data_IF_939517266493
#
_entry.id   IF_939517266493
#
_cell.length_a   1.000
_cell.length_b   1.000
_cell.length_c   1.000
_cell.angle_alpha   90.00
_cell.angle_beta   90.00
_cell.angle_gamma   90.00
#
_symmetry.space_group_name_H-M   'P 1'
#
loop_
_entity.id
_entity.type
_entity.pdbx_description
1 polymer ?
#
# COMPACT_ATOMS: atom_id res chain seq x y z
N UNK A 1 -40.67 -9.90 -7.32
CA UNK A 1 -39.37 -9.92 -6.22
C UNK A 1 -38.21 -10.39 -7.00
N UNK A 2 -37.42 -8.69 -6.91
CA UNK A 2 -36.06 -9.04 -7.55
C UNK A 2 -35.03 -8.86 -6.45
N UNK A 3 -34.36 -10.14 -6.90
CA UNK A 3 -32.69 -10.39 -5.06
C UNK A 3 -31.91 -9.34 -6.48
N UNK A 4 -31.77 -8.36 -5.14
CA UNK A 4 -30.81 -7.59 -5.63
C UNK A 4 -29.29 -8.19 -5.86
N UNK A 5 -28.65 -8.27 -6.88
CA UNK A 5 -27.56 -8.80 -7.26
C UNK A 5 -26.29 -7.74 -6.23
N UNK A 6 -25.54 -8.12 -4.93
CA UNK A 6 -24.50 -7.70 -4.83
C UNK A 6 -23.17 -7.60 -5.77
N UNK A 7 -23.42 -6.43 -6.52
CA UNK A 7 -21.68 -6.44 -7.30
C UNK A 7 -21.57 -4.96 -7.31
N UNK A 8 -20.10 -5.27 -6.33
CA UNK A 8 -19.42 -3.92 -6.92
C UNK A 8 -19.50 -3.05 -5.20
N UNK A 9 -18.70 -3.54 -4.39
CA UNK A 9 -17.95 -2.70 -2.93
C UNK A 9 -16.82 -3.11 -2.78
N UNK A 10 -15.75 -2.99 -3.08
CA UNK A 10 -14.45 -3.15 -2.39
C UNK A 10 -13.08 -1.91 -2.98
N UNK A 11 -13.40 -1.09 -3.98
CA UNK A 11 -12.46 -0.64 -4.50
C UNK A 11 -13.06 0.40 -4.30
N UNK A 12 -14.26 0.83 -4.28
CA UNK A 12 -14.47 2.19 -3.82
C UNK A 12 -14.28 2.50 -2.02
N UNK A 13 -14.56 1.74 -1.15
CA UNK A 13 -14.02 1.51 -0.15
C UNK A 13 -12.66 1.86 0.32
N UNK A 14 -11.63 1.25 0.02
CA UNK A 14 -9.77 1.57 -0.13
C UNK A 14 -9.61 3.35 -0.70
N UNK A 15 -10.47 3.42 -1.66
CA UNK A 15 -10.37 4.51 -2.03
C UNK A 15 -10.85 5.55 -1.55
N UNK A 16 -11.76 5.36 -0.63
CA UNK A 16 -12.47 6.64 0.20
C UNK A 16 -11.74 6.65 1.25
N UNK A 17 -10.62 5.83 2.18
CA UNK A 17 -10.51 5.29 3.05
C UNK A 17 -9.05 6.48 3.07
N UNK A 18 -8.49 5.87 1.30
CA UNK A 18 -7.06 7.00 1.02
C UNK A 18 -7.73 8.25 0.53
N UNK A 19 -8.89 9.35 0.36
CA UNK A 19 -9.10 10.13 0.31
C UNK A 19 -9.58 10.75 1.68
N UNK A 20 -9.81 10.12 2.72
CA UNK A 20 -10.00 10.81 3.77
C UNK A 20 -8.79 10.66 4.86
N UNK A 21 -7.65 9.68 4.57
CA UNK A 21 -6.24 9.99 5.12
C UNK A 21 -5.61 11.20 4.46
N UNK A 22 -5.56 11.51 2.90
CA UNK A 22 -4.93 12.52 2.26
C UNK A 22 -5.52 13.58 2.89
N UNK A 23 -7.08 13.91 2.83
CA UNK A 23 -8.05 14.94 3.54
C UNK A 23 -7.80 15.33 5.03
N UNK A 24 -7.29 14.90 5.82
CA UNK A 24 -6.47 14.55 7.28
C UNK A 24 -5.43 16.17 7.45
N UNK A 25 -6.18 17.01 8.16
CA UNK A 25 -5.55 18.07 8.64
C UNK A 25 -4.43 18.18 9.79
N UNK A 26 -4.39 16.55 10.11
CA UNK A 26 -2.93 16.58 10.71
C UNK A 26 -2.21 16.35 10.38
N UNK A 27 -1.83 15.93 8.73
CA UNK A 27 -1.06 14.98 8.50
C UNK A 27 -0.11 16.28 7.65
N UNK A 28 0.93 17.07 7.81
CA UNK A 28 2.12 17.82 7.13
C UNK A 28 2.69 17.61 6.30
N UNK A 29 1.44 17.01 4.79
CA UNK A 29 2.31 16.33 4.05
C UNK A 29 3.52 17.11 3.15
N UNK A 30 3.75 18.61 3.46
CA UNK A 30 4.88 19.10 2.73
C UNK A 30 5.82 18.64 3.55
N UNK A 31 5.85 18.13 4.95
CA UNK A 31 6.71 17.85 5.97
C UNK A 31 7.58 16.59 5.05
N UNK A 32 6.99 15.73 4.21
CA UNK A 32 7.48 14.49 3.87
C UNK A 32 8.19 14.78 2.13
N UNK A 33 8.15 15.59 1.82
CA UNK A 33 8.50 16.52 0.37
C UNK A 33 9.92 16.16 0.03
N UNK A 34 10.01 15.07 -1.10
CA UNK A 34 12.04 14.71 -1.55
C UNK A 34 12.12 13.31 -0.15
N UNK A 35 11.13 12.88 0.60
CA UNK A 35 11.88 12.03 1.75
C UNK A 35 12.03 10.67 1.17
N UNK A 36 12.61 9.78 1.99
CA UNK A 36 12.87 8.14 1.58
C UNK A 36 11.69 7.28 2.60
N UNK A 37 10.74 6.70 2.17
CA UNK A 37 9.96 6.09 3.45
C UNK A 37 10.29 4.40 2.50
N UNK A 38 10.66 3.53 4.25
CA UNK A 38 10.94 2.48 3.92
C UNK A 38 9.77 1.27 4.63
N UNK A 39 8.70 1.38 3.75
CA UNK A 39 7.61 0.67 4.19
C UNK A 39 7.65 -1.61 4.82
N UNK A 40 8.11 -1.58 5.86
CA UNK A 40 8.34 -3.27 6.03
C UNK A 40 6.92 -3.75 6.39
N UNK A 41 6.82 -5.00 5.70
CA UNK A 41 5.26 -5.72 5.91
C UNK A 41 4.44 -5.52 5.21
N UNK A 42 5.13 -5.06 3.41
CA UNK A 42 4.05 -4.51 3.07
C UNK A 42 3.56 -5.24 2.43
N UNK A 43 2.97 -6.45 2.47
CA UNK A 43 1.80 -7.42 2.10
C UNK A 43 0.95 -7.04 2.96
N UNK A 44 1.29 -7.30 4.32
CA UNK A 44 -0.01 -6.92 5.32
C UNK A 44 -0.86 -6.29 4.66
N UNK A 45 -1.99 -5.91 6.34
CA UNK A 45 -3.25 -4.42 5.97
C UNK A 45 -2.30 -3.03 6.26
N UNK A 46 -1.63 -2.97 7.08
CA UNK A 46 -1.34 -1.53 7.51
C UNK A 46 0.10 -1.41 7.03
N UNK A 47 0.99 -2.15 6.40
CA UNK A 47 1.99 -1.96 5.41
C UNK A 47 1.80 -1.67 3.76
N UNK A 48 0.84 -2.24 3.60
CA UNK A 48 -0.14 -1.91 1.61
C UNK A 48 -0.87 -0.73 2.18
N UNK A 49 -1.70 -0.61 3.54
CA UNK A 49 -2.39 0.99 3.21
C UNK A 49 -1.68 2.05 3.38
N UNK A 50 -0.36 2.08 4.31
CA UNK A 50 0.66 2.79 4.16
C UNK A 50 1.06 3.13 2.68
N UNK A 51 1.94 2.36 2.33
CA UNK A 51 2.62 2.51 0.88
C UNK A 51 1.48 3.04 0.03
N UNK A 52 0.04 2.50 -0.48
CA UNK A 52 -0.93 3.51 -0.84
C UNK A 52 -1.22 4.74 -0.91
N UNK A 53 -1.68 4.96 0.50
CA UNK A 53 -1.32 6.36 0.91
C UNK A 53 -0.22 7.13 0.68
N UNK A 54 1.05 6.67 1.65
CA UNK A 54 1.78 7.37 0.24
C UNK A 54 2.26 7.86 -1.10
N UNK A 55 1.75 6.84 -2.03
CA UNK A 55 1.69 7.01 -3.11
C UNK A 55 0.60 8.14 -4.05
N UNK A 56 -0.53 7.80 -3.15
CA UNK A 56 -1.64 8.58 -3.53
C UNK A 56 -1.16 10.15 -2.93
N UNK A 57 -0.36 10.57 -1.96
CA UNK A 57 -0.07 11.63 -1.10
C UNK A 57 0.78 12.62 -2.56
N UNK A 58 2.09 11.41 -3.25
CA UNK A 58 2.87 11.43 -3.80
C UNK A 58 2.42 12.11 -5.38
N UNK A 59 0.68 11.81 -5.98
CA UNK A 59 0.18 12.14 -6.75
C UNK A 59 -0.72 13.18 -6.51
N UNK A 60 -1.38 13.64 -5.60
CA UNK A 60 -2.13 14.56 -5.16
C UNK A 60 -1.11 15.91 -4.68
N UNK A 61 -0.04 15.60 -4.37
CA UNK A 61 0.46 16.94 -3.80
C UNK A 61 1.85 17.16 -4.63
N UNK A 62 2.37 16.35 -5.69
CA UNK A 62 4.00 16.39 -5.92
C UNK A 62 4.78 15.79 -4.65
N UNK A 63 4.64 15.39 -3.85
CA UNK A 63 5.40 15.28 -3.35
C UNK A 63 6.83 14.41 -3.20
N UNK A 64 6.98 13.72 -4.29
CA UNK A 64 8.02 13.01 -4.55
C UNK A 64 9.11 11.70 -4.01
N UNK A 65 8.04 11.46 -2.55
CA UNK A 65 8.59 10.81 -1.71
C UNK A 65 8.83 8.93 -2.69
N UNK A 66 10.58 8.98 -2.19
CA UNK A 66 11.03 7.66 -2.70
C UNK A 66 10.20 6.11 -1.32
N UNK A 67 9.48 5.53 -2.29
CA UNK A 67 8.59 4.77 -1.30
C UNK A 67 9.61 3.00 -1.70
N UNK A 68 10.20 2.59 -0.08
CA UNK A 68 10.76 1.11 -0.51
C UNK A 68 9.47 0.28 0.00
N UNK A 69 8.92 -0.86 -0.47
CA UNK A 69 7.94 -1.77 0.00
C UNK A 69 8.96 -2.70 -0.03
N UNK A 70 9.01 -3.40 1.97
CA UNK A 70 9.80 -4.51 1.92
C UNK A 70 8.74 -5.54 3.03
N UNK A 71 9.12 -6.74 1.88
CA UNK A 71 8.23 -8.15 2.38
C UNK A 71 9.05 -9.20 2.62
N UNK A 72 8.75 -10.02 3.18
CA UNK A 72 9.33 -11.76 3.25
C UNK A 72 8.47 -12.47 2.45
N UNK A 73 9.32 -13.45 1.25
CA UNK A 73 8.60 -14.39 0.67
C UNK A 73 8.46 -15.35 1.48
N UNK A 74 7.36 -15.67 2.13
CA UNK A 74 6.57 -17.38 2.94
C UNK A 74 6.08 -18.22 1.65
N UNK A 75 6.61 -19.51 2.05
CA UNK A 75 5.46 -19.94 1.35
C UNK A 75 4.29 -20.26 2.03
N UNK A 76 3.35 -20.34 0.70
CA UNK A 76 1.98 -20.26 1.39
C UNK A 76 0.99 -19.12 1.82
N UNK A 77 1.81 -17.97 1.10
CA UNK A 77 1.14 -16.67 1.51
C UNK A 77 -0.55 -16.37 0.45
N UNK A 78 -1.39 -16.82 1.04
CA UNK A 78 -2.41 -16.24 0.79
C UNK A 78 -2.74 -14.72 0.11
N UNK A 79 -2.36 -14.02 0.21
CA UNK A 79 -2.29 -12.27 -0.91
C UNK A 79 -1.84 -12.39 -1.43
N UNK A 80 -0.87 -13.25 -2.15
CA UNK A 80 -0.31 -13.43 -3.68
C UNK A 80 -1.11 -12.51 -4.39
N UNK A 81 -2.51 -12.40 -4.47
CA UNK A 81 -3.02 -11.94 -5.55
C UNK A 81 -3.70 -10.17 -5.68
N UNK A 82 -2.79 -9.42 -4.89
CA UNK A 82 -3.01 -7.70 -5.24
C UNK A 82 -1.99 -7.60 -5.67
N UNK A 83 -2.57 -7.50 -7.32
CA UNK A 83 -1.39 -7.18 -8.87
C UNK A 83 -1.17 -5.77 -8.01
N UNK A 84 0.44 -6.17 -7.29
CA UNK A 84 1.82 -4.99 -7.23
C UNK A 84 1.95 -4.19 -8.48
N UNK A 85 1.43 -4.32 -9.27
CA UNK A 85 1.80 -3.49 -10.91
C UNK A 85 2.14 -2.26 -11.39
N UNK A 86 2.53 -1.41 -10.06
CA UNK A 86 2.65 0.02 -10.18
C UNK A 86 3.37 0.50 -8.84
N UNK A 87 4.12 1.30 -9.02
CA UNK A 87 5.17 1.19 -7.82
C UNK A 87 4.42 1.78 -6.50
N UNK A 88 4.85 1.76 -5.46
CA UNK A 88 6.48 1.56 -5.16
C UNK A 88 7.44 0.20 -5.73
N UNK A 89 9.05 0.66 -5.64
CA UNK A 89 9.81 -0.42 -5.73
C UNK A 89 9.95 -1.00 -4.41
N UNK A 90 8.98 -2.62 -4.40
CA UNK A 90 8.78 -3.77 -3.71
C UNK A 90 10.16 -4.92 -3.97
N UNK A 91 10.62 -4.40 -3.02
CA UNK A 91 12.16 -5.35 -2.54
C UNK A 91 11.80 -6.53 -1.87
N UNK A 92 11.42 -7.62 -2.45
CA UNK A 92 10.89 -9.25 -1.65
C UNK A 92 11.93 -9.71 -1.51
N UNK A 93 12.83 -10.45 -0.14
CA UNK A 93 13.76 -11.52 -0.30
C UNK A 93 13.21 -13.01 0.75
N UNK A 94 14.09 -13.38 0.11
CA UNK A 94 13.36 -15.02 0.23
C UNK A 94 14.11 -15.56 1.46
N UNK A 95 13.50 -15.82 2.68
CA UNK A 95 14.23 -15.96 3.62
C UNK A 95 14.84 -17.31 3.78
N UNK A 96 15.81 -17.79 3.11
CA UNK A 96 16.77 -18.71 3.55
C UNK A 96 17.29 -19.03 4.69
N UNK A 97 15.91 -20.21 5.30
CA UNK A 97 15.95 -20.97 6.35
C UNK A 97 17.39 -22.00 6.50
N UNK A 98 18.48 -21.26 7.61
CA UNK A 98 20.02 -21.89 8.06
C UNK A 98 19.17 -23.45 8.03
N UNK A 99 20.20 -24.14 7.19
CA UNK A 99 19.44 -25.59 7.26
C UNK A 99 19.38 -26.98 6.22
N UNK A 100 19.32 -26.04 4.81
CA UNK A 100 19.01 -27.17 3.76
C UNK A 100 20.09 -26.69 2.62
#
# INVERSE_FOLDING_TARGET
MSAYKVVGVMPDVIQAEIEDILGDQNIIWGELKGSTALATGAKGLIGSALARALRAGNKRYGLNINIVAHTRQTHGDIRSEFPMEVPPDYISHKLLRNGE
#
